data_IF_702547338946
#
_entry.id   IF_702547338946
#
_cell.length_a   1.000
_cell.length_b   1.000
_cell.length_c   1.000
_cell.angle_alpha   90.00
_cell.angle_beta   90.00
_cell.angle_gamma   90.00
#
_symmetry.space_group_name_H-M   'P 1'
#
loop_
_entity.id
_entity.type
_entity.pdbx_description
1 polymer ?
2 polymer ?
3 polymer ?
4 non-polymer ?
5 non-polymer ?
6 water ?
#
loop_
_entity_poly.entity_id
_entity_poly.type
_entity_poly.pdbx_seq_one_letter_code
_entity_poly.pdbx_strand_id
1 'polydeoxyribonucleotide' '(DT)(DT)(DC)(DC)(DG)(DA)(DT)(DA)(DG)(DT)(DG)(DG)(DG)(DG)(DT)(DC)(DG)(DC)(DA)(DA)(DT)' ?
2 'polydeoxyribonucleotide' '(DA)(DT)(DT)(DG)(DC)(DG)(DA)(DC)(OMC)(DC)(DC)(DA)(DC)(DT)(DA)(DT)(DC)(DG)(DG)(DA)(DA)' ?
#
# COMPACT_ATOMS: atom_id res chain seq x y z
N UNK C 2 -11.31 -16.02 18.22
CA UNK C 2 -11.27 -15.59 16.83
C UNK C 2 -12.02 -14.27 16.62
N UNK C 3 -12.28 -13.52 17.70
CA UNK C 3 -13.24 -12.42 17.70
C UNK C 3 -12.48 -11.11 17.49
N UNK C 4 -12.81 -10.29 16.46
CA UNK C 4 -12.21 -8.94 16.42
C UNK C 4 -12.73 -7.90 17.42
N UNK C 5 -13.64 -6.97 17.06
CA UNK C 5 -14.64 -6.37 17.96
C UNK C 5 -15.69 -5.49 17.27
N UNK C 6 -15.35 -4.97 16.08
CA UNK C 6 -15.86 -3.67 15.62
C UNK C 6 -14.72 -2.82 15.09
N UNK C 7 -13.61 -3.51 14.86
CA UNK C 7 -12.34 -3.07 14.27
C UNK C 7 -12.10 -3.40 12.79
N UNK C 8 -11.49 -2.40 12.13
CA UNK C 8 -10.97 -2.17 10.78
C UNK C 8 -9.51 -1.75 10.92
N UNK C 9 -8.57 -2.38 10.21
CA UNK C 9 -7.15 -2.06 10.40
C UNK C 9 -6.83 -0.58 10.23
N UNK C 10 -5.70 -0.18 10.81
CA UNK C 10 -5.25 1.21 10.73
C UNK C 10 -4.44 1.40 9.46
N UNK C 11 -4.81 2.40 8.68
CA UNK C 11 -4.16 2.67 7.40
C UNK C 11 -3.47 4.02 7.43
N UNK C 12 -2.27 4.07 6.85
CA UNK C 12 -1.49 5.29 6.81
C UNK C 12 -2.08 6.28 5.83
N UNK C 13 -1.63 7.53 5.95
CA UNK C 13 -2.00 8.60 5.04
C UNK C 13 -0.77 9.05 4.25
N UNK C 14 -0.98 9.28 2.95
CA UNK C 14 0.05 9.91 2.11
C UNK C 14 0.55 11.21 2.73
N UNK C 15 1.87 11.41 2.60
CA UNK C 15 2.54 12.59 3.14
C UNK C 15 2.38 13.76 2.18
N UNK C 16 1.64 14.77 2.62
CA UNK C 16 1.52 16.07 1.98
C UNK C 16 1.45 17.08 3.11
N UNK C 17 1.68 18.35 2.79
CA UNK C 17 1.66 19.39 3.82
C UNK C 17 2.62 19.02 4.95
N UNK C 18 3.93 18.91 4.69
CA UNK C 18 4.85 18.42 5.72
C UNK C 18 5.09 19.38 6.88
N UNK C 19 4.57 20.60 6.81
CA UNK C 19 4.77 21.56 7.90
C UNK C 19 3.87 21.27 9.10
N UNK C 20 2.71 20.64 8.89
CA UNK C 20 1.79 20.30 9.98
C UNK C 20 2.13 18.95 10.61
N UNK C 21 3.35 18.43 10.32
CA UNK C 21 3.82 17.12 10.80
C UNK C 21 4.27 17.33 12.20
N UNK C 22 3.33 17.23 13.09
CA UNK C 22 3.65 17.92 14.32
C UNK C 22 4.26 16.92 15.32
N UNK C 23 5.51 17.30 15.69
CA UNK C 23 6.74 16.52 15.89
C UNK C 23 6.60 15.65 17.11
N UNK C 24 7.66 15.43 17.89
CA UNK C 24 8.21 14.10 18.14
C UNK C 24 7.33 12.92 17.76
N UNK C 25 7.93 12.09 16.92
CA UNK C 25 7.30 10.98 16.23
C UNK C 25 8.30 9.84 16.13
N UNK C 26 7.82 8.68 15.68
CA UNK C 26 8.66 7.51 15.46
C UNK C 26 8.66 7.17 13.98
N UNK C 27 9.84 7.08 13.39
CA UNK C 27 10.01 6.77 11.98
C UNK C 27 10.47 5.32 11.82
N UNK C 28 9.82 4.60 10.91
CA UNK C 28 10.09 3.20 10.66
C UNK C 28 10.09 2.97 9.15
N UNK C 29 10.73 1.91 8.67
CA UNK C 29 10.76 1.65 7.24
C UNK C 29 9.53 0.91 6.75
N UNK C 30 9.03 1.32 5.58
CA UNK C 30 7.88 0.66 4.97
C UNK C 30 8.37 -0.61 4.28
N UNK C 31 7.97 -1.75 4.82
CA UNK C 31 8.28 -3.06 4.24
C UNK C 31 7.15 -3.39 3.26
N UNK C 32 7.51 -3.86 2.06
CA UNK C 32 6.49 -4.43 1.17
C UNK C 32 6.20 -5.88 1.45
N UNK C 33 5.65 -6.12 2.62
CA UNK C 33 5.06 -7.38 2.86
C UNK C 33 3.56 -7.34 2.70
N UNK C 34 2.90 -8.19 3.47
CA UNK C 34 1.46 -8.32 3.46
C UNK C 34 0.97 -8.00 4.86
N UNK C 35 0.04 -7.04 4.95
CA UNK C 35 -0.52 -6.67 6.23
C UNK C 35 -1.19 -7.87 6.90
N UNK C 36 -0.93 -8.06 8.18
CA UNK C 36 -1.51 -9.18 8.90
C UNK C 36 -1.80 -8.79 10.34
N UNK C 37 -2.94 -9.25 10.85
CA UNK C 37 -3.39 -8.99 12.22
C UNK C 37 -3.83 -10.30 12.83
N UNK C 38 -3.38 -10.56 14.06
CA UNK C 38 -3.75 -11.77 14.79
C UNK C 38 -4.84 -11.45 15.80
N UNK C 39 -5.90 -12.26 15.81
CA UNK C 39 -7.01 -12.05 16.75
C UNK C 39 -7.58 -13.40 17.12
N UNK C 40 -7.48 -13.75 18.40
CA UNK C 40 -8.04 -15.00 18.87
C UNK C 40 -7.45 -16.22 18.19
N UNK C 41 -6.18 -16.16 17.83
CA UNK C 41 -5.50 -17.31 17.28
C UNK C 41 -5.67 -17.55 15.79
N UNK C 42 -6.11 -16.55 15.02
CA UNK C 42 -6.30 -16.71 13.58
C UNK C 42 -5.77 -15.45 12.91
N UNK C 43 -4.90 -15.62 11.91
CA UNK C 43 -4.29 -14.46 11.26
C UNK C 43 -5.23 -13.87 10.23
N UNK C 44 -5.37 -12.53 10.24
CA UNK C 44 -6.25 -11.82 9.34
C UNK C 44 -5.44 -10.89 8.43
N UNK C 45 -6.05 -10.47 7.33
CA UNK C 45 -5.40 -9.65 6.33
C UNK C 45 -5.88 -8.20 6.44
N UNK C 46 -5.43 -7.36 5.50
CA UNK C 46 -5.84 -5.96 5.47
C UNK C 46 -7.35 -5.81 5.38
N UNK C 47 -8.02 -6.77 4.75
CA UNK C 47 -9.47 -6.76 4.61
C UNK C 47 -10.16 -7.71 5.57
N UNK C 48 -9.45 -8.16 6.62
CA UNK C 48 -10.00 -9.04 7.65
C UNK C 48 -10.36 -10.41 7.11
N UNK C 49 -9.66 -10.84 6.07
CA UNK C 49 -9.90 -12.14 5.45
C UNK C 49 -8.81 -13.10 5.86
N UNK C 50 -9.14 -14.21 6.55
CA UNK C 50 -8.09 -15.11 7.09
C UNK C 50 -7.00 -15.46 6.09
N UNK C 51 -5.75 -15.50 6.56
CA UNK C 51 -4.63 -15.83 5.67
C UNK C 51 -4.84 -17.23 5.13
N UNK C 52 -4.68 -17.46 3.82
CA UNK C 52 -4.97 -18.80 3.28
C UNK C 52 -3.91 -19.84 3.63
N UNK C 53 -2.64 -19.45 3.70
CA UNK C 53 -1.58 -20.42 3.93
C UNK C 53 -1.82 -21.17 5.24
N UNK C 54 -1.59 -22.48 5.26
CA UNK C 54 -1.84 -23.26 6.49
C UNK C 54 -0.76 -23.13 7.57
N UNK C 55 0.52 -23.04 7.19
CA UNK C 55 1.56 -23.02 8.22
C UNK C 55 1.45 -21.76 9.07
N UNK C 56 1.06 -20.64 8.46
CA UNK C 56 1.00 -19.40 9.25
C UNK C 56 -0.20 -19.44 10.18
N UNK C 57 -1.27 -20.13 9.77
CA UNK C 57 -2.47 -20.19 10.59
C UNK C 57 -2.33 -21.17 11.74
N UNK C 58 -1.76 -22.35 11.48
CA UNK C 58 -1.39 -23.24 12.58
C UNK C 58 -0.39 -22.56 13.49
N UNK C 59 0.54 -21.78 12.91
CA UNK C 59 1.38 -20.87 13.68
C UNK C 59 0.58 -20.02 14.65
N UNK C 60 -0.54 -19.46 14.17
CA UNK C 60 -1.39 -18.68 15.06
C UNK C 60 -2.00 -19.59 16.12
N UNK C 61 -2.61 -18.97 17.13
CA UNK C 61 -3.09 -19.66 18.33
C UNK C 61 -1.98 -20.41 19.04
N UNK C 62 -0.73 -20.12 18.70
CA UNK C 62 0.45 -20.77 19.28
C UNK C 62 1.49 -19.70 19.64
N UNK C 63 1.11 -18.71 20.46
CA UNK C 63 -0.08 -18.76 21.31
C UNK C 63 -1.03 -17.61 20.99
N UNK C 64 -2.33 -17.85 21.15
CA UNK C 64 -3.30 -16.79 20.98
C UNK C 64 -3.03 -15.65 21.94
N UNK C 65 -2.75 -15.99 23.21
CA UNK C 65 -2.45 -14.96 24.19
C UNK C 65 -1.18 -14.18 23.83
N UNK C 66 -0.15 -14.83 23.30
CA UNK C 66 0.99 -14.03 22.83
C UNK C 66 0.73 -13.38 21.47
N UNK C 67 0.13 -14.09 20.54
CA UNK C 67 -0.16 -13.44 19.27
C UNK C 67 -1.61 -12.98 19.27
N UNK C 68 -1.86 -11.98 20.11
CA UNK C 68 -3.16 -11.35 20.22
C UNK C 68 -3.01 -9.89 19.82
N UNK C 69 -3.77 -9.48 18.81
CA UNK C 69 -3.83 -8.09 18.41
C UNK C 69 -2.54 -7.51 17.85
N UNK C 70 -1.50 -8.32 17.72
CA UNK C 70 -0.24 -7.82 17.19
C UNK C 70 -0.41 -7.50 15.72
N UNK C 71 -0.52 -6.21 15.43
CA UNK C 71 -0.71 -5.71 14.07
C UNK C 71 0.67 -5.62 13.42
N UNK C 72 0.83 -6.27 12.28
CA UNK C 72 2.12 -6.26 11.62
C UNK C 72 2.06 -6.57 10.15
N UNK C 73 3.19 -7.00 9.61
CA UNK C 73 3.22 -7.36 8.21
C UNK C 73 4.18 -8.50 7.97
N UNK C 74 3.70 -9.43 7.15
CA UNK C 74 4.35 -10.67 6.79
C UNK C 74 5.20 -10.46 5.56
N UNK C 75 6.19 -11.32 5.41
CA UNK C 75 7.12 -11.21 4.30
C UNK C 75 7.89 -12.52 4.25
N UNK C 76 8.62 -12.73 3.17
CA UNK C 76 9.62 -13.79 3.11
C UNK C 76 10.76 -13.25 2.26
N UNK C 77 11.97 -13.30 2.77
CA UNK C 77 13.04 -12.74 1.98
C UNK C 77 12.74 -11.31 1.63
N UNK C 78 12.87 -10.43 2.62
CA UNK C 78 12.65 -8.98 2.67
C UNK C 78 13.60 -8.35 1.64
N UNK C 79 14.13 -7.11 1.80
CA UNK C 79 14.30 -6.18 0.67
C UNK C 79 14.22 -6.60 -0.80
N UNK C 80 14.17 -7.87 -1.21
CA UNK C 80 14.20 -8.09 -2.66
C UNK C 80 12.91 -7.61 -3.33
N UNK C 81 11.80 -8.32 -3.08
CA UNK C 81 10.54 -8.16 -3.81
C UNK C 81 9.38 -8.71 -2.99
N UNK C 82 8.21 -8.06 -3.15
CA UNK C 82 6.97 -8.41 -2.48
C UNK C 82 6.22 -9.55 -3.16
N UNK C 83 6.70 -9.96 -4.33
CA UNK C 83 6.01 -10.93 -5.16
C UNK C 83 6.08 -12.29 -4.51
N UNK C 84 7.31 -12.67 -4.15
CA UNK C 84 7.61 -13.87 -3.39
C UNK C 84 7.15 -13.74 -1.95
N UNK C 85 7.06 -12.51 -1.43
CA UNK C 85 6.58 -12.24 -0.08
C UNK C 85 5.11 -12.63 0.08
N UNK C 86 4.59 -13.32 -0.93
CA UNK C 86 3.18 -13.65 -1.07
C UNK C 86 2.92 -15.11 -1.44
N UNK C 87 3.93 -16.00 -1.48
CA UNK C 87 3.45 -17.39 -1.48
C UNK C 87 3.08 -17.74 -0.04
N UNK C 88 2.27 -16.86 0.54
CA UNK C 88 1.55 -17.03 1.78
C UNK C 88 0.05 -16.96 1.58
N UNK C 89 -0.41 -16.62 0.39
CA UNK C 89 -1.80 -16.72 -0.01
C UNK C 89 -2.13 -18.09 -0.58
N UNK C 90 -1.13 -18.94 -0.74
CA UNK C 90 -1.29 -20.30 -1.20
C UNK C 90 -1.38 -21.26 -0.03
N UNK C 91 -1.85 -22.47 -0.32
CA UNK C 91 -2.21 -23.42 0.73
C UNK C 91 -1.05 -24.43 0.88
N UNK C 92 0.18 -23.97 0.66
CA UNK C 92 1.32 -24.78 1.11
C UNK C 92 2.60 -23.95 1.14
N UNK C 93 3.72 -24.67 1.30
CA UNK C 93 5.11 -24.31 1.00
C UNK C 93 5.62 -23.29 1.98
N UNK C 94 5.67 -23.71 3.24
CA UNK C 94 6.31 -22.94 4.27
C UNK C 94 5.64 -21.57 4.39
N UNK C 99 8.44 -19.98 6.56
CA UNK C 99 9.50 -19.01 6.81
C UNK C 99 9.04 -17.60 6.47
N UNK C 100 8.06 -17.10 7.22
CA UNK C 100 7.39 -15.84 6.92
C UNK C 100 7.81 -14.67 7.79
N UNK C 101 8.57 -14.91 8.86
CA UNK C 101 9.29 -13.87 9.58
C UNK C 101 8.38 -12.71 9.96
N UNK C 102 7.36 -12.97 10.78
CA UNK C 102 6.38 -11.91 11.00
C UNK C 102 7.01 -10.69 11.68
N UNK C 103 6.77 -9.52 11.10
CA UNK C 103 7.24 -8.25 11.63
C UNK C 103 6.08 -7.53 12.33
N UNK C 104 6.34 -6.95 13.51
CA UNK C 104 5.29 -6.36 14.34
C UNK C 104 5.60 -4.90 14.58
N UNK C 105 4.55 -4.07 14.60
CA UNK C 105 4.89 -2.66 14.46
C UNK C 105 3.80 -1.89 15.20
N UNK C 106 2.88 -2.64 15.83
CA UNK C 106 1.71 -2.11 16.55
C UNK C 106 0.95 -3.25 17.22
N UNK C 107 0.07 -2.88 18.17
CA UNK C 107 -0.84 -3.79 18.86
C UNK C 107 -2.13 -3.04 19.19
N UNK C 108 -3.25 -3.78 19.24
CA UNK C 108 -4.58 -3.20 19.36
C UNK C 108 -5.23 -3.53 20.71
N UNK C 109 -5.49 -2.55 21.60
CA UNK C 109 -6.14 -2.90 22.87
C UNK C 109 -7.59 -3.36 22.77
N UNK C 110 -8.55 -2.41 22.72
CA UNK C 110 -9.93 -2.60 22.25
C UNK C 110 -10.71 -1.29 22.41
N UNK C 111 -11.43 -0.88 21.36
CA UNK C 111 -12.43 0.22 21.36
C UNK C 111 -12.55 0.78 19.94
N UNK C 117 -9.45 8.34 27.71
CA UNK C 117 -9.47 7.59 26.47
C UNK C 117 -8.52 6.40 26.45
N UNK C 118 -7.85 6.25 25.32
CA UNK C 118 -7.16 5.02 24.96
C UNK C 118 -5.65 5.17 25.01
N UNK C 119 -5.00 4.07 24.64
CA UNK C 119 -3.55 3.94 24.59
C UNK C 119 -2.95 4.90 23.57
N UNK C 120 -1.72 5.32 23.84
CA UNK C 120 -0.92 6.05 22.85
C UNK C 120 0.20 5.18 22.31
N UNK C 121 0.80 5.58 21.18
CA UNK C 121 1.84 4.73 20.58
C UNK C 121 3.04 4.56 21.51
N UNK C 122 3.42 5.61 22.23
CA UNK C 122 4.49 5.48 23.20
C UNK C 122 4.21 4.30 24.12
N UNK C 123 2.97 4.22 24.58
CA UNK C 123 2.55 3.21 25.54
C UNK C 123 2.18 1.93 24.81
N UNK C 124 1.66 2.07 23.59
CA UNK C 124 1.35 0.90 22.77
C UNK C 124 2.61 0.25 22.24
N UNK C 125 3.58 1.05 21.80
CA UNK C 125 4.84 0.48 21.33
C UNK C 125 5.71 0.16 22.53
N UNK C 126 5.10 -0.49 23.51
CA UNK C 126 5.70 -0.82 24.80
C UNK C 126 5.39 -2.28 25.08
N UNK C 127 4.15 -2.65 24.74
CA UNK C 127 3.66 -4.03 24.81
C UNK C 127 4.23 -4.86 23.66
N UNK C 128 4.38 -4.26 22.48
CA UNK C 128 4.85 -4.98 21.30
C UNK C 128 6.20 -5.62 21.58
N UNK C 129 6.98 -5.05 22.49
CA UNK C 129 8.27 -5.63 22.87
C UNK C 129 8.02 -6.86 23.74
N UNK C 130 7.30 -7.81 23.13
CA UNK C 130 6.99 -9.11 23.70
C UNK C 130 8.12 -10.07 23.36
N UNK C 131 8.71 -10.64 24.41
CA UNK C 131 9.97 -11.36 24.44
C UNK C 131 9.86 -12.82 24.02
N UNK C 132 8.92 -13.18 23.14
CA UNK C 132 8.64 -14.56 22.75
C UNK C 132 9.95 -15.36 22.67
N UNK C 133 11.02 -14.68 22.26
CA UNK C 133 12.36 -15.26 22.21
C UNK C 133 12.76 -16.11 23.44
N UNK C 134 12.79 -15.58 24.67
CA UNK C 134 13.24 -16.46 25.77
C UNK C 134 12.52 -17.79 25.86
N UNK C 135 11.24 -17.84 25.50
CA UNK C 135 10.63 -19.14 25.73
C UNK C 135 10.86 -20.03 24.52
N UNK C 136 10.30 -19.62 23.37
CA UNK C 136 10.23 -20.44 22.19
C UNK C 136 11.35 -20.09 21.20
N UNK C 137 11.46 -18.79 20.87
CA UNK C 137 12.46 -18.29 19.94
C UNK C 137 12.29 -18.91 18.56
N UNK C 138 11.08 -18.82 18.01
CA UNK C 138 10.89 -19.36 16.67
C UNK C 138 11.31 -18.37 15.60
CA UNK C 143 10.75 -16.34 14.35
C UNK C 143 9.84 -15.13 14.54
N UNK C 144 10.32 -14.05 15.15
CA UNK C 144 9.52 -12.83 15.18
C UNK C 144 10.41 -11.63 15.46
N UNK C 145 10.26 -10.59 14.66
CA UNK C 145 11.04 -9.36 14.79
C UNK C 145 10.09 -8.19 15.06
N UNK C 146 10.63 -7.16 15.70
CA UNK C 146 9.91 -5.91 15.93
C UNK C 146 10.48 -4.88 14.97
N UNK C 147 9.60 -4.26 14.17
CA UNK C 147 10.03 -3.27 13.20
C UNK C 147 10.76 -2.16 13.96
N UNK C 148 12.02 -1.89 13.62
CA UNK C 148 12.78 -0.89 14.39
C UNK C 148 12.18 0.50 14.22
N UNK C 149 11.99 1.18 15.35
CA UNK C 149 11.46 2.53 15.37
C UNK C 149 12.57 3.50 15.75
N UNK C 150 12.65 4.61 15.03
CA UNK C 150 13.67 5.62 15.25
C UNK C 150 13.02 6.92 15.71
N UNK C 151 13.56 7.48 16.79
CA UNK C 151 13.01 8.71 17.36
C UNK C 151 13.51 9.91 16.57
N UNK C 152 12.60 10.82 16.21
CA UNK C 152 12.95 11.98 15.40
C UNK C 152 12.29 13.22 15.99
N UNK C 153 13.04 14.31 15.97
CA UNK C 153 12.68 15.57 16.62
C UNK C 153 12.47 16.72 15.65
N UNK C 154 13.16 16.72 14.52
CA UNK C 154 13.01 17.82 13.57
C UNK C 154 13.02 17.29 12.13
N UNK C 155 12.69 18.19 11.20
CA UNK C 155 12.55 17.82 9.79
C UNK C 155 13.81 17.12 9.29
N UNK C 156 14.98 17.59 9.73
CA UNK C 156 16.22 16.95 9.33
C UNK C 156 16.27 15.49 9.74
N UNK C 157 15.49 15.06 10.72
CA UNK C 157 15.72 13.68 11.11
C UNK C 157 14.93 12.73 10.25
N UNK C 158 13.81 13.18 9.69
CA UNK C 158 13.06 12.34 8.77
C UNK C 158 13.88 12.12 7.54
N UNK C 159 14.38 13.23 6.97
CA UNK C 159 15.44 13.24 5.97
C UNK C 159 16.60 12.58 6.70
N UNK C 160 17.66 12.16 6.01
CA UNK C 160 18.90 11.66 6.60
C UNK C 160 18.66 10.23 7.10
N UNK C 161 17.41 9.82 7.15
CA UNK C 161 16.80 8.54 7.53
C UNK C 161 15.91 7.91 6.49
N UNK C 162 15.07 8.69 5.85
CA UNK C 162 14.41 8.14 4.68
C UNK C 162 15.43 7.67 3.66
N UNK C 163 16.53 8.41 3.52
CA UNK C 163 17.59 8.01 2.58
C UNK C 163 18.23 6.70 2.99
N UNK C 164 18.55 6.55 4.27
CA UNK C 164 19.13 5.30 4.74
C UNK C 164 18.18 4.14 4.47
N UNK C 165 16.89 4.33 4.75
CA UNK C 165 15.90 3.30 4.41
C UNK C 165 15.92 2.99 2.91
N UNK C 166 15.85 4.03 2.08
CA UNK C 166 15.85 3.82 0.63
C UNK C 166 17.15 3.15 0.18
N UNK C 167 18.29 3.62 0.72
CA UNK C 167 19.58 3.06 0.32
C UNK C 167 19.67 1.58 0.70
N UNK C 168 19.07 1.19 1.84
CA UNK C 168 19.11 -0.19 2.25
C UNK C 168 18.20 -1.08 1.41
N UNK C 169 17.22 -0.51 0.70
CA UNK C 169 16.37 -1.27 -0.20
C UNK C 169 14.89 -1.22 0.11
N UNK C 170 14.45 -0.58 1.19
CA UNK C 170 13.03 -0.51 1.48
C UNK C 170 12.35 0.45 0.49
N UNK C 171 11.04 0.24 0.28
CA UNK C 171 10.33 1.15 -0.61
C UNK C 171 10.09 2.53 -0.04
N UNK C 172 9.89 2.65 1.26
CA UNK C 172 9.52 3.94 1.79
C UNK C 172 9.72 3.99 3.29
N UNK C 173 9.20 5.06 3.88
CA UNK C 173 9.33 5.32 5.30
C UNK C 173 7.96 5.63 5.88
N UNK C 174 7.72 5.16 7.10
CA UNK C 174 6.47 5.38 7.79
C UNK C 174 6.71 6.28 9.00
N UNK C 175 5.72 7.11 9.34
CA UNK C 175 5.83 8.06 10.43
C UNK C 175 4.62 7.87 11.34
N UNK C 176 4.88 7.84 12.66
CA UNK C 176 3.87 7.63 13.68
C UNK C 176 4.02 8.68 14.77
N UNK C 177 2.92 9.30 15.15
CA UNK C 177 2.95 10.21 16.30
C UNK C 177 3.27 9.44 17.57
N UNK C 178 4.05 10.06 18.45
CA UNK C 178 4.55 9.35 19.63
C UNK C 178 3.42 8.88 20.53
N UNK C 179 2.38 9.70 20.71
CA UNK C 179 1.23 9.26 21.50
C UNK C 179 -0.04 9.26 20.67
N UNK C 180 0.03 8.72 19.46
CA UNK C 180 -1.17 8.54 18.66
C UNK C 180 -1.99 7.35 19.11
N UNK C 181 -3.29 7.46 18.94
CA UNK C 181 -4.22 6.40 19.31
C UNK C 181 -4.49 5.50 18.12
N UNK C 182 -4.73 4.22 18.40
CA UNK C 182 -5.04 3.27 17.34
C UNK C 182 -6.38 3.64 16.71
N UNK C 183 -6.36 3.96 15.42
CA UNK C 183 -7.56 4.35 14.70
C UNK C 183 -8.03 3.18 13.84
N UNK C 184 -9.27 2.75 14.05
CA UNK C 184 -9.87 1.68 13.25
C UNK C 184 -10.38 2.28 11.93
N UNK C 185 -9.40 2.68 11.11
CA UNK C 185 -9.70 3.33 9.85
C UNK C 185 -8.43 3.88 9.25
N UNK C 186 -8.59 4.81 8.31
CA UNK C 186 -7.45 5.45 7.66
C UNK C 186 -7.11 6.75 8.38
N UNK C 187 -5.87 6.88 8.81
CA UNK C 187 -5.42 8.07 9.51
C UNK C 187 -5.41 9.28 8.59
N UNK C 188 -5.42 10.47 9.19
CA UNK C 188 -5.40 11.73 8.45
C UNK C 188 -4.19 12.54 8.88
N UNK C 189 -3.84 13.53 8.05
CA UNK C 189 -2.61 14.28 8.29
C UNK C 189 -2.70 15.16 9.53
N UNK C 190 -3.85 15.82 9.78
CA UNK C 190 -3.96 16.60 11.01
C UNK C 190 -3.85 15.69 12.24
N UNK C 191 -4.47 14.52 12.20
CA UNK C 191 -4.28 13.56 13.29
C UNK C 191 -2.82 13.18 13.43
N UNK C 192 -2.16 12.89 12.30
CA UNK C 192 -0.77 12.48 12.34
C UNK C 192 -0.53 11.09 12.89
N UNK C 193 -1.58 10.27 13.01
CA UNK C 193 -1.43 8.96 13.62
C UNK C 193 -0.45 8.08 12.86
N UNK C 194 -0.61 8.00 11.54
CA UNK C 194 0.28 7.18 10.72
C UNK C 194 0.39 7.81 9.34
N UNK C 195 1.60 8.15 8.94
CA UNK C 195 1.87 8.79 7.67
C UNK C 195 2.94 8.00 6.94
N UNK C 196 2.75 7.81 5.63
CA UNK C 196 3.71 7.10 4.81
C UNK C 196 4.36 8.06 3.83
N UNK C 197 5.64 7.82 3.56
CA UNK C 197 6.44 8.68 2.70
C UNK C 197 6.93 7.81 1.56
N UNK C 198 6.28 7.92 0.42
CA UNK C 198 6.66 7.19 -0.79
C UNK C 198 6.69 8.11 -1.99
N UNK C 199 7.80 8.08 -2.72
CA UNK C 199 8.12 9.12 -3.68
C UNK C 199 7.81 8.70 -5.12
N UNK C 200 7.18 9.61 -5.86
CA UNK C 200 6.86 9.43 -7.27
C UNK C 200 7.99 9.97 -8.13
N UNK C 201 7.99 9.58 -9.41
CA UNK C 201 9.04 9.99 -10.33
C UNK C 201 8.38 10.21 -11.70
N UNK C 202 8.60 11.39 -12.30
CA UNK C 202 7.93 11.73 -13.55
C UNK C 202 8.52 10.97 -14.74
N UNK C 203 7.74 10.91 -15.82
CA UNK C 203 8.16 10.25 -17.05
C UNK C 203 7.30 10.69 -18.22
N UNK C 204 7.66 10.18 -19.40
CA UNK C 204 6.98 10.52 -20.65
C UNK C 204 6.58 9.26 -21.40
N UNK C 205 5.46 9.36 -22.13
CA UNK C 205 4.92 8.21 -22.85
C UNK C 205 4.15 8.70 -24.08
N UNK C 206 4.03 7.80 -25.06
CA UNK C 206 3.31 8.08 -26.31
C UNK C 206 2.12 7.14 -26.41
N UNK C 207 0.97 7.68 -26.82
CA UNK C 207 -0.25 6.91 -26.87
C UNK C 207 -0.21 5.94 -28.05
N UNK C 208 -0.57 4.69 -27.78
CA UNK C 208 -0.61 3.65 -28.81
C UNK C 208 -1.95 2.96 -28.91
N UNK C 209 -2.75 2.95 -27.85
CA UNK C 209 -4.07 2.36 -27.87
C UNK C 209 -4.98 2.98 -26.83
N UNK C 210 -6.17 2.40 -26.67
CA UNK C 210 -7.19 2.87 -25.75
C UNK C 210 -7.95 1.65 -25.21
N UNK C 211 -8.54 1.82 -24.03
CA UNK C 211 -9.53 0.88 -23.50
C UNK C 211 -10.66 1.75 -22.95
N UNK C 212 -11.91 1.34 -23.15
CA UNK C 212 -12.98 2.17 -22.60
C UNK C 212 -13.25 1.80 -21.15
N UNK C 213 -13.77 2.76 -20.40
CA UNK C 213 -14.14 2.55 -19.01
C UNK C 213 -15.28 1.55 -18.90
N UNK C 214 -15.24 0.74 -17.85
CA UNK C 214 -16.20 -0.33 -17.62
C UNK C 214 -16.93 -0.09 -16.31
N UNK C 215 -18.22 0.21 -16.41
CA UNK C 215 -19.11 0.15 -15.26
C UNK C 215 -19.44 -1.27 -14.78
N UNK C 216 -19.31 -1.46 -13.46
CA UNK C 216 -19.56 -2.73 -12.79
C UNK C 216 -20.98 -2.75 -12.26
N UNK C 217 -21.78 -3.69 -12.76
CA UNK C 217 -23.17 -3.83 -12.36
C UNK C 217 -23.45 -5.07 -11.53
N UNK C 218 -22.43 -5.84 -11.13
CA UNK C 218 -22.67 -7.02 -10.31
C UNK C 218 -23.35 -6.62 -9.01
N UNK C 219 -23.99 -7.59 -8.33
CA UNK C 219 -24.56 -7.28 -7.02
C UNK C 219 -23.54 -6.68 -6.07
N UNK C 220 -23.95 -5.62 -5.39
CA UNK C 220 -23.18 -4.98 -4.34
C UNK C 220 -23.30 -5.74 -3.03
N UNK C 221 -22.13 -5.96 -2.40
CA UNK C 221 -21.98 -6.68 -1.16
C UNK C 221 -21.12 -5.85 -0.21
N UNK C 222 -21.42 -5.90 1.07
CA UNK C 222 -20.51 -5.47 2.10
C UNK C 222 -19.45 -6.53 2.43
N UNK C 223 -18.24 -6.03 2.59
CA UNK C 223 -17.14 -6.83 3.08
C UNK C 223 -17.16 -6.79 4.60
N UNK C 224 -16.15 -7.39 5.24
CA UNK C 224 -16.07 -7.42 6.70
C UNK C 224 -15.90 -6.01 7.29
N UNK C 225 -15.20 -5.13 6.59
CA UNK C 225 -14.93 -3.78 7.08
C UNK C 225 -15.97 -2.77 6.61
N UNK C 226 -17.12 -3.23 6.15
CA UNK C 226 -18.15 -2.33 5.65
C UNK C 226 -17.84 -1.66 4.33
N UNK C 227 -16.76 -2.05 3.67
CA UNK C 227 -16.42 -1.48 2.37
C UNK C 227 -17.28 -2.12 1.29
N UNK C 228 -18.15 -1.31 0.68
CA UNK C 228 -18.97 -1.77 -0.43
C UNK C 228 -18.10 -2.43 -1.49
N UNK C 229 -18.38 -3.69 -1.78
CA UNK C 229 -17.56 -4.46 -2.70
C UNK C 229 -18.45 -5.14 -3.73
N UNK C 230 -18.01 -5.12 -4.98
CA UNK C 230 -18.67 -5.78 -6.08
C UNK C 230 -17.71 -6.79 -6.70
N UNK C 231 -18.28 -7.75 -7.42
CA UNK C 231 -17.47 -8.77 -8.07
C UNK C 231 -16.97 -8.26 -9.43
N UNK C 232 -15.92 -8.91 -9.92
CA UNK C 232 -15.35 -8.63 -11.23
C UNK C 232 -15.61 -9.77 -12.21
N UNK C 233 -16.85 -10.30 -12.18
CA UNK C 233 -17.22 -11.44 -13.01
C UNK C 233 -17.17 -11.15 -14.50
N UNK C 234 -17.06 -9.88 -14.90
CA UNK C 234 -16.98 -9.51 -16.31
C UNK C 234 -18.25 -9.81 -17.09
N UNK C 235 -19.23 -10.43 -16.43
CA UNK C 235 -20.52 -10.66 -17.07
C UNK C 235 -21.42 -9.44 -16.94
N UNK C 236 -21.28 -8.70 -15.85
CA UNK C 236 -22.00 -7.46 -15.63
C UNK C 236 -21.20 -6.22 -15.92
N UNK C 237 -20.03 -6.35 -16.53
CA UNK C 237 -19.20 -5.20 -16.92
C UNK C 237 -19.69 -4.68 -18.26
N UNK C 238 -20.42 -3.59 -18.19
CA UNK C 238 -21.00 -2.90 -19.33
C UNK C 238 -20.22 -1.62 -19.60
N UNK C 239 -19.69 -1.53 -20.83
CA UNK C 239 -18.79 -0.46 -21.17
C UNK C 239 -19.52 0.86 -21.30
N UNK C 240 -18.98 1.87 -20.65
CA UNK C 240 -19.48 3.23 -20.82
C UNK C 240 -18.96 3.76 -22.14
N UNK C 241 -19.14 5.06 -22.38
CA UNK C 241 -18.63 5.64 -23.61
C UNK C 241 -17.61 6.71 -23.25
N UNK C 242 -16.73 6.34 -22.32
CA UNK C 242 -15.68 7.21 -21.80
C UNK C 242 -14.35 6.49 -21.91
N UNK C 243 -13.28 7.21 -21.60
CA UNK C 243 -11.93 6.63 -21.61
C UNK C 243 -11.68 5.92 -20.28
N UNK C 244 -11.18 4.69 -20.35
CA UNK C 244 -10.87 3.95 -19.16
C UNK C 244 -9.39 3.91 -18.85
N UNK C 245 -8.58 3.69 -19.88
CA UNK C 245 -7.13 3.66 -19.73
C UNK C 245 -6.50 3.96 -21.08
N UNK C 246 -5.26 4.44 -21.03
CA UNK C 246 -4.48 4.74 -22.22
C UNK C 246 -3.40 3.68 -22.37
N UNK C 247 -3.42 2.94 -23.46
CA UNK C 247 -2.36 1.99 -23.77
C UNK C 247 -1.22 2.78 -24.40
N UNK C 248 -0.09 2.85 -23.71
CA UNK C 248 1.02 3.70 -24.11
C UNK C 248 2.33 2.91 -24.01
N UNK C 249 3.42 3.59 -24.39
CA UNK C 249 4.77 3.08 -24.29
C UNK C 249 5.66 4.26 -23.90
N UNK C 250 6.85 3.97 -23.38
CA UNK C 250 7.78 5.03 -23.01
C UNK C 250 8.17 5.83 -24.23
N UNK C 251 8.27 7.14 -24.06
CA UNK C 251 8.69 8.02 -25.14
C UNK C 251 9.97 8.72 -24.71
N UNK C 252 11.10 8.23 -25.22
CA UNK C 252 12.38 8.80 -24.85
C UNK C 252 13.50 8.26 -25.72
N UNK C 258 18.77 13.09 -33.44
CA UNK C 258 17.96 13.29 -32.25
C UNK C 258 16.58 12.62 -32.28
N UNK C 259 16.52 11.32 -32.58
CA UNK C 259 15.21 10.64 -32.52
C UNK C 259 14.81 10.36 -31.08
N UNK C 260 13.68 10.88 -30.62
CA UNK C 260 13.14 10.22 -29.44
C UNK C 260 12.45 8.88 -29.65
N UNK C 261 11.34 8.84 -30.37
CA UNK C 261 10.71 7.57 -30.63
C UNK C 261 10.24 6.83 -29.40
N UNK C 262 9.52 5.72 -29.61
CA UNK C 262 9.06 4.90 -28.48
C UNK C 262 9.94 3.70 -28.20
N UNK C 263 10.08 3.33 -26.92
CA UNK C 263 10.88 2.20 -26.49
C UNK C 263 10.15 1.46 -25.37
N UNK C 264 10.51 0.20 -25.18
CA UNK C 264 9.99 -0.61 -24.11
C UNK C 264 8.68 -1.28 -24.46
N UNK C 265 8.18 -2.12 -23.55
CA UNK C 265 6.90 -2.80 -23.78
C UNK C 265 5.73 -1.85 -23.56
N UNK C 266 4.54 -2.37 -23.88
CA UNK C 266 3.31 -1.60 -23.74
C UNK C 266 2.76 -1.73 -22.32
N UNK C 267 2.38 -0.60 -21.73
CA UNK C 267 1.77 -0.58 -20.41
C UNK C 267 0.62 0.41 -20.42
N UNK C 268 -0.35 0.19 -19.55
CA UNK C 268 -1.56 0.99 -19.50
C UNK C 268 -1.49 2.04 -18.39
N UNK C 269 -2.18 3.15 -18.62
CA UNK C 269 -2.31 4.24 -17.65
C UNK C 269 -3.80 4.50 -17.50
N UNK C 270 -4.37 4.06 -16.38
CA UNK C 270 -5.80 4.15 -16.17
C UNK C 270 -6.27 5.06 -15.05
N UNK C 271 -5.39 5.85 -14.45
CA UNK C 271 -5.77 6.74 -13.37
C UNK C 271 -5.15 8.11 -13.58
N UNK C 272 -5.73 9.11 -12.93
CA UNK C 272 -5.30 10.48 -13.07
C UNK C 272 -6.08 11.31 -14.05
N UNK C 273 -7.21 10.80 -14.55
CA UNK C 273 -8.05 11.51 -15.49
C UNK C 273 -9.26 12.08 -14.77
N UNK C 274 -9.67 13.29 -15.16
CA UNK C 274 -10.90 13.83 -14.63
C UNK C 274 -12.08 13.21 -15.36
N UNK C 275 -13.27 13.34 -14.77
CA UNK C 275 -14.48 12.82 -15.40
C UNK C 275 -14.68 13.46 -16.78
N UNK C 276 -14.41 14.76 -16.89
CA UNK C 276 -14.53 15.44 -18.17
C UNK C 276 -13.50 14.95 -19.17
N UNK C 277 -12.26 14.75 -18.73
CA UNK C 277 -11.22 14.29 -19.64
C UNK C 277 -11.55 12.91 -20.21
N UNK C 278 -12.12 12.04 -19.39
CA UNK C 278 -12.47 10.70 -19.87
C UNK C 278 -13.54 10.76 -20.95
N UNK C 279 -14.51 11.68 -20.82
CA UNK C 279 -15.56 11.79 -21.82
C UNK C 279 -15.02 12.34 -23.13
N UNK C 280 -14.27 13.44 -23.06
CA UNK C 280 -13.81 14.10 -24.29
C UNK C 280 -12.72 13.28 -24.98
N UNK C 281 -11.76 12.75 -24.22
CA UNK C 281 -10.67 12.00 -24.83
C UNK C 281 -11.19 10.76 -25.55
N UNK C 282 -12.25 10.14 -25.03
CA UNK C 282 -12.83 8.98 -25.71
C UNK C 282 -13.54 9.39 -27.00
N UNK C 283 -14.18 10.57 -27.01
CA UNK C 283 -14.87 11.01 -28.21
C UNK C 283 -13.90 11.28 -29.34
N UNK C 284 -12.72 11.80 -29.01
CA UNK C 284 -11.70 12.06 -30.01
C UNK C 284 -10.48 11.18 -29.83
N UNK C 285 -10.69 9.91 -29.51
CA UNK C 285 -9.56 9.01 -29.28
C UNK C 285 -8.73 8.83 -30.55
N UNK C 286 -9.34 8.94 -31.73
CA UNK C 286 -8.57 8.77 -32.96
C UNK C 286 -7.44 9.77 -33.07
N UNK C 287 -7.63 10.98 -32.56
CA UNK C 287 -6.58 11.98 -32.61
C UNK C 287 -5.50 11.82 -31.57
N UNK C 288 -5.71 10.92 -30.61
CA UNK C 288 -4.77 10.74 -29.51
C UNK C 288 -3.61 9.81 -29.85
N UNK C 289 -3.74 9.00 -30.91
CA UNK C 289 -2.65 8.11 -31.29
C UNK C 289 -1.45 8.93 -31.74
N UNK C 290 -0.30 8.67 -31.13
CA UNK C 290 0.92 9.34 -31.51
C UNK C 290 1.26 10.62 -30.78
N UNK C 291 0.33 11.05 -29.88
CA UNK C 291 0.62 12.21 -28.97
C UNK C 291 1.12 11.83 -27.59
N UNK C 292 2.04 12.65 -27.05
CA UNK C 292 2.81 12.34 -25.85
C UNK C 292 2.15 12.86 -24.60
N UNK C 293 2.40 12.14 -23.49
CA UNK C 293 1.81 12.41 -22.20
C UNK C 293 2.92 12.28 -21.15
N UNK C 294 2.76 13.04 -20.07
CA UNK C 294 3.62 12.96 -18.90
C UNK C 294 2.90 12.03 -17.94
N UNK C 295 3.64 11.20 -17.21
CA UNK C 295 3.04 10.38 -16.17
C UNK C 295 4.05 10.29 -15.03
N UNK C 296 3.60 9.88 -13.84
CA UNK C 296 4.52 9.60 -12.74
C UNK C 296 4.31 8.20 -12.23
N UNK C 297 5.34 7.70 -11.56
CA UNK C 297 5.32 6.34 -11.05
C UNK C 297 6.34 6.21 -9.91
N UNK C 298 6.42 4.99 -9.38
CA UNK C 298 7.29 4.60 -8.28
C UNK C 298 8.46 3.77 -8.79
N UNK C 299 9.29 3.29 -7.85
CA UNK C 299 10.45 2.45 -8.16
C UNK C 299 11.42 3.19 -9.10
N UNK C 300 12.07 4.21 -8.53
CA UNK C 300 12.98 5.12 -9.22
C UNK C 300 13.79 4.43 -10.31
N UNK C 301 13.75 5.00 -11.51
CA UNK C 301 14.33 4.38 -12.69
C UNK C 301 13.31 4.27 -13.81
N UNK C 302 13.76 4.06 -15.04
CA UNK C 302 12.87 3.90 -16.19
C UNK C 302 12.63 2.41 -16.48
N UNK C 303 12.57 1.60 -15.41
CA UNK C 303 12.42 0.15 -15.40
C UNK C 303 11.31 -0.30 -16.34
N UNK C 304 11.43 -1.49 -16.91
CA UNK C 304 10.34 -1.90 -17.77
C UNK C 304 9.15 -2.24 -16.88
N UNK C 305 7.94 -2.13 -17.44
CA UNK C 305 6.75 -2.41 -16.66
C UNK C 305 6.68 -1.53 -15.43
N UNK C 306 6.38 -0.24 -15.57
CA UNK C 306 6.32 0.65 -14.41
C UNK C 306 5.17 0.26 -13.50
N UNK C 307 5.19 0.83 -12.30
CA UNK C 307 4.23 0.48 -11.26
C UNK C 307 3.49 1.74 -10.80
N UNK C 308 2.20 1.57 -10.62
CA UNK C 308 1.29 2.71 -10.20
C UNK C 308 1.46 3.91 -11.15
N UNK C 309 1.25 3.75 -12.46
CA UNK C 309 1.34 4.90 -13.34
C UNK C 309 0.15 5.83 -13.15
N UNK C 310 0.41 7.13 -13.14
CA UNK C 310 -0.61 8.15 -12.97
C UNK C 310 -0.45 9.19 -14.07
N UNK C 311 -1.54 9.50 -14.76
CA UNK C 311 -1.50 10.46 -15.86
C UNK C 311 -1.55 11.88 -15.33
N UNK C 312 -0.61 12.71 -15.80
CA UNK C 312 -0.53 14.11 -15.39
C UNK C 312 -1.19 14.99 -16.44
N UNK C 313 -0.70 14.92 -17.67
CA UNK C 313 -1.20 15.74 -18.75
C UNK C 313 -0.47 15.41 -20.02
N UNK C 314 -0.83 16.13 -21.08
CA UNK C 314 -0.18 15.97 -22.36
C UNK C 314 1.12 16.76 -22.39
N UNK C 315 2.14 16.22 -23.07
CA UNK C 315 3.42 16.92 -23.18
C UNK C 315 3.22 18.32 -23.75
N UNK C 316 2.32 18.45 -24.73
CA UNK C 316 1.94 19.74 -25.30
C UNK C 316 0.44 19.93 -25.10
N UNK C 317 0.01 20.67 -24.08
CA UNK C 317 -1.42 21.02 -24.00
C UNK C 317 -1.87 21.76 -25.25
N UNK C 318 -3.18 21.72 -25.48
CA UNK C 318 -3.86 22.29 -26.65
C UNK C 318 -2.97 22.58 -27.86
X LIG D 1 -0.70 2.15 2.09
X LIG D 1 -2.03 2.14 2.81
X LIG D 1 -0.28 3.23 1.11
X LIG D 1 0.50 1.83 3.11
X LIG D 1 0.19 1.29 4.39
X LIG D 1 0.78 -0.11 4.49
X LIG D 1 2.20 -0.05 4.68
X LIG D 1 0.22 -0.88 5.67
X LIG D 1 -0.88 -1.71 5.26
X LIG D 1 1.37 -1.72 6.15
X LIG D 1 1.10 -3.10 5.86
X LIG D 1 2.58 -1.24 5.37
X LIG D 1 3.76 -1.05 6.28
X LIG D 1 4.96 -1.62 6.12
X LIG D 1 5.83 -1.28 7.11
X LIG D 1 5.16 -0.46 7.95
X LIG D 1 5.47 0.28 9.19
X LIG D 1 6.69 0.18 9.77
X LIG D 1 4.49 1.02 9.75
X LIG D 1 3.27 1.12 9.20
X LIG D 1 2.91 0.48 8.06
X LIG D 1 3.79 -0.31 7.40
X LIG E 1 2.81 16.04 -28.97
X LIG E 1 3.96 15.80 -29.83
X LIG E 1 2.00 17.13 -29.50
X LIG E 1 2.01 14.83 -28.90
X LIG E 1 3.27 16.38 -27.62
#
# INVERSE_FOLDING_TARGET
>C
GTIPTGFKPMLAATLTKPELIKFPVWASPKIDGIRCVFFGGVAYSRSLKPIPNPVVQEFAAAYASLLEGLDGELTVGSPTDANCMQNSMAVMSKSAEPDFTFHVFDWFPLRIPTRSDEMGYDRRSEIVERRIADFYARYPAEDIKAVPQHLCVCAEDLDTLEARFLADGYEGMMIRAHSGTYKCGRSTEREGGLVKVKRFVDGEAVIVGFEEEMRNENEATRNATGRTERSTAQAGLVGKETLGALVVRRFESRGMGEPYGPVGPEFNIGTGFTAAQRRDYWQGRDGLIGRVVKFKHFDHGTVDAPRHPVFIGFRHPEDMG
>D hetero
1 AMP P O1P O3P O5' C5' C4' O4' C3' O3' C2' O2' C1' N9 C8 N7 C5 C6 N6 N1 C2 N3 C4
>E hetero
1 SO4 S O1 O2 O3 O4
#
